data_IF_764517406393
#
_entry.id   IF_764517406393
#
_cell.length_a   1.000
_cell.length_b   1.000
_cell.length_c   1.000
_cell.angle_alpha   90.00
_cell.angle_beta   90.00
_cell.angle_gamma   90.00
#
_symmetry.space_group_name_H-M   'P 1'
#
loop_
_entity.id
_entity.type
_entity.pdbx_description
1 polymer ?
#
# COMPACT_ATOMS: atom_id res chain seq x y z
N UNK A 1 -11.59 -12.04 17.95
CA UNK A 1 -10.39 -12.85 17.62
C UNK A 1 -10.66 -13.83 16.87
N UNK A 2 -11.28 -14.48 17.23
CA UNK A 2 -11.67 -16.38 17.35
C UNK A 2 -12.36 -16.64 15.68
N UNK A 3 -13.40 -15.67 15.53
CA UNK A 3 -13.73 -15.83 14.29
C UNK A 3 -13.04 -15.04 13.09
N UNK A 4 -12.40 -13.88 13.15
CA UNK A 4 -11.30 -13.68 12.45
C UNK A 4 -9.98 -14.27 12.07
N UNK A 5 -9.55 -15.17 13.00
CA UNK A 5 -8.63 -16.39 12.14
C UNK A 5 -9.13 -17.32 12.29
N UNK A 6 -10.24 -17.90 12.42
CA UNK A 6 -11.26 -18.60 11.26
C UNK A 6 -11.43 -17.99 9.96
N UNK A 7 -11.47 -16.78 9.64
CA UNK A 7 -11.77 -16.30 8.39
C UNK A 7 -10.25 -15.98 7.82
N UNK A 8 -9.26 -15.65 8.38
CA UNK A 8 -7.87 -16.21 8.03
C UNK A 8 -7.72 -17.28 7.27
N UNK A 9 -7.83 -18.37 8.31
CA UNK A 9 -7.77 -19.81 7.67
C UNK A 9 -8.35 -19.99 6.73
N UNK A 10 -9.74 -19.68 6.74
CA UNK A 10 -10.59 -20.19 5.44
C UNK A 10 -10.25 -18.93 4.34
N UNK A 11 -9.67 -17.92 4.43
CA UNK A 11 -9.15 -17.32 3.03
C UNK A 11 -7.79 -17.40 2.69
N UNK A 12 -7.03 -18.20 3.71
CA UNK A 12 -5.92 -19.44 3.17
C UNK A 12 -6.11 -20.10 2.65
N UNK A 13 -6.62 -20.99 2.62
CA UNK A 13 -7.28 -22.69 2.14
C UNK A 13 -7.60 -22.14 0.34
N UNK A 14 -8.46 -20.73 0.48
CA UNK A 14 -9.49 -20.36 -1.23
C UNK A 14 -8.18 -19.98 -2.11
N UNK A 15 -7.12 -18.67 -1.21
CA UNK A 15 -6.17 -18.09 -2.02
C UNK A 15 -5.22 -19.73 -2.55
N UNK A 16 -5.02 -20.59 -1.88
CA UNK A 16 -4.15 -21.26 -2.12
C UNK A 16 -4.37 -22.26 -3.75
N UNK A 17 -5.80 -22.22 -3.98
CA UNK A 17 -6.38 -23.39 -5.08
C UNK A 17 -5.97 -22.15 -6.43
N UNK A 18 -4.90 -22.16 -7.50
CA UNK A 18 -5.17 -21.37 -8.48
C UNK A 18 -5.87 -21.72 -9.67
N UNK A 19 -6.69 -22.64 -9.52
CA UNK A 19 -8.03 -23.10 -10.54
C UNK A 19 -9.06 -22.29 -10.19
N UNK A 20 -9.19 -22.24 -8.70
CA UNK A 20 -10.53 -21.70 -8.50
C UNK A 20 -10.95 -20.39 -9.28
N UNK A 21 -12.28 -20.26 -9.87
CA UNK A 21 -12.65 -19.02 -10.38
C UNK A 21 -12.01 -18.02 -9.21
N UNK A 22 -11.82 -16.98 -10.03
CA UNK A 22 -11.66 -15.37 -9.66
C UNK A 22 -12.14 -14.97 -8.49
N UNK A 23 -13.27 -15.01 -9.20
CA UNK A 23 -14.40 -14.78 -8.13
C UNK A 23 -14.72 -14.99 -6.63
N UNK A 24 -14.59 -16.52 -6.43
CA UNK A 24 -14.16 -17.03 -5.13
C UNK A 24 -12.65 -16.20 -4.54
N UNK A 25 -11.78 -15.53 -5.11
CA UNK A 25 -10.61 -14.96 -4.57
C UNK A 25 -11.28 -13.29 -4.21
N UNK A 26 -11.95 -12.89 -5.17
CA UNK A 26 -13.21 -12.01 -4.51
C UNK A 26 -13.47 -11.83 -3.56
N UNK A 27 -14.32 -13.01 -3.19
CA UNK A 27 -15.12 -13.07 -2.04
C UNK A 27 -14.57 -13.44 -0.52
N UNK A 28 -13.38 -14.14 -1.11
CA UNK A 28 -12.89 -14.33 0.40
C UNK A 28 -12.12 -13.20 0.69
N UNK A 29 -11.47 -12.31 -0.18
CA UNK A 29 -11.21 -10.66 0.42
C UNK A 29 -11.86 -9.57 1.38
N UNK A 30 -13.29 -9.77 0.37
CA UNK A 30 -14.67 -9.38 0.80
C UNK A 30 -14.77 -9.56 2.18
N UNK A 31 -15.22 -10.98 2.43
CA UNK A 31 -15.48 -12.00 3.51
C UNK A 31 -14.11 -11.02 4.57
N UNK A 32 -13.31 -11.31 4.07
CA UNK A 32 -11.76 -10.92 5.12
C UNK A 32 -11.88 -9.57 5.82
N UNK A 33 -12.36 -8.53 4.75
CA UNK A 33 -12.52 -7.68 5.16
C UNK A 33 -13.68 -7.03 6.03
N UNK A 34 -14.56 -7.65 5.69
CA UNK A 34 -15.90 -7.75 6.53
C UNK A 34 -15.55 -8.18 8.07
N UNK A 35 -14.76 -9.31 8.28
CA UNK A 35 -14.26 -9.81 9.40
C UNK A 35 -13.66 -8.83 10.14
N UNK A 36 -12.87 -8.22 9.73
CA UNK A 36 -11.82 -6.76 10.21
C UNK A 36 -13.08 -5.71 10.79
N UNK A 37 -13.56 -5.25 9.85
CA UNK A 37 -14.68 -4.58 10.44
C UNK A 37 -15.67 -4.51 11.47
N UNK A 38 -15.66 -5.99 11.76
CA UNK A 38 -16.38 -6.60 12.49
C UNK A 38 -15.96 -6.64 13.92
N UNK A 39 -14.54 -6.03 13.99
CA UNK A 39 -13.96 -6.52 14.96
C UNK A 39 -14.14 -5.46 16.30
N UNK A 40 -14.76 -5.84 17.44
CA UNK A 40 -15.08 -4.85 18.35
C UNK A 40 -13.96 -3.90 19.45
N UNK A 41 -14.32 -2.59 19.37
CA UNK A 41 -13.45 -1.63 19.77
C UNK A 41 -12.36 -2.50 21.25
N UNK A 42 -12.91 -3.70 21.80
CA UNK A 42 -11.54 -4.53 22.65
C UNK A 42 -10.59 -4.70 22.33
N UNK A 43 -11.11 -5.43 20.73
CA UNK A 43 -10.41 -5.78 19.97
C UNK A 43 -8.71 -5.53 19.53
N UNK A 44 -7.25 -6.20 20.31
CA UNK A 44 -6.20 -6.19 19.75
C UNK A 44 -6.62 -5.98 18.13
N UNK A 45 -6.31 -4.48 17.64
CA UNK A 45 -5.65 -4.47 16.25
C UNK A 45 -4.22 -5.16 15.84
N UNK A 46 -3.66 -4.99 16.54
CA UNK A 46 -2.18 -5.20 16.29
C UNK A 46 -2.26 -7.12 16.22
N UNK A 47 -2.49 -8.02 17.12
CA UNK A 47 -2.94 -9.16 16.77
C UNK A 47 -4.11 -9.45 15.84
N UNK A 48 -4.86 -8.85 15.63
CA UNK A 48 -5.33 -8.99 13.92
C UNK A 48 -5.14 -8.48 12.90
N UNK A 49 -3.55 -7.64 12.69
CA UNK A 49 -2.68 -7.36 11.93
C UNK A 49 -1.55 -8.34 11.43
N UNK A 50 -1.36 -9.03 12.98
CA UNK A 50 -0.61 -10.42 12.77
C UNK A 50 -0.72 -11.34 12.50
N UNK A 51 -2.27 -11.60 12.61
CA UNK A 51 -2.97 -12.31 11.62
C UNK A 51 -3.24 -12.97 10.41
N UNK A 52 -3.62 -11.50 10.01
CA UNK A 52 -3.39 -11.37 8.55
C UNK A 52 -1.82 -11.40 7.84
N UNK A 53 -1.07 -10.81 8.64
CA UNK A 53 0.42 -10.87 7.76
C UNK A 53 0.49 -12.48 7.13
N UNK A 54 0.18 -13.42 7.55
CA UNK A 54 0.30 -14.64 7.04
C UNK A 54 0.12 -14.92 5.67
N UNK A 55 -1.27 -14.07 5.07
CA UNK A 55 -2.25 -13.83 3.93
C UNK A 55 -1.45 -12.92 3.10
N UNK A 56 -0.13 -12.34 3.41
CA UNK A 56 0.88 -11.29 2.43
C UNK A 56 0.95 -12.13 0.96
N UNK A 57 1.87 -12.92 0.75
CA UNK A 57 2.31 -14.03 -0.25
C UNK A 57 1.12 -13.93 -0.80
N UNK A 58 0.25 -14.25 -0.72
CA UNK A 58 -1.17 -14.99 -1.48
C UNK A 58 -2.05 -13.55 -2.25
N UNK A 59 -1.81 -12.57 -1.47
CA UNK A 59 -2.08 -11.66 -1.15
C UNK A 59 -1.69 -10.51 -2.41
N UNK A 60 -0.29 -10.10 -2.49
CA UNK A 60 0.76 -10.15 -3.48
C UNK A 60 0.26 -10.95 -4.30
N UNK A 61 0.12 -12.14 -4.83
CA UNK A 61 -0.58 -12.83 -5.99
C UNK A 61 -1.36 -12.00 -6.75
N UNK A 62 -2.64 -11.59 -5.88
CA UNK A 62 -3.96 -11.37 -6.38
C UNK A 62 -3.91 -9.84 -7.06
N UNK A 63 -2.75 -8.57 -6.50
CA UNK A 63 -2.31 -7.41 -6.71
C UNK A 63 -1.46 -7.62 -8.02
N UNK A 64 -0.75 -8.37 -8.49
CA UNK A 64 -0.34 -8.31 -9.96
C UNK A 64 -1.01 -9.39 -11.10
N UNK A 65 -2.58 -9.73 -10.36
CA UNK A 65 -2.90 -10.51 -11.20
C UNK A 65 -3.45 -9.58 -12.87
N UNK A 66 -3.56 -10.19 -14.17
CA UNK A 66 -3.88 -9.68 -15.10
C UNK A 66 -5.44 -9.66 -15.41
N UNK A 67 -6.39 -9.72 -14.05
CA UNK A 67 -7.64 -9.69 -14.28
C UNK A 67 -7.79 -8.26 -13.57
N UNK A 68 -7.91 -7.52 -14.35
CA UNK A 68 -8.37 -5.83 -13.69
C UNK A 68 -9.56 -5.98 -12.38
N UNK A 69 -10.94 -6.77 -12.81
CA UNK A 69 -11.42 -6.74 -11.65
C UNK A 69 -11.29 -7.23 -10.41
N UNK A 70 -10.49 -7.99 -10.20
CA UNK A 70 -9.59 -9.13 -9.21
C UNK A 70 -8.71 -8.23 -8.42
N UNK A 71 -7.97 -7.44 -9.20
CA UNK A 71 -6.70 -6.53 -8.44
C UNK A 71 -7.51 -5.20 -7.80
N UNK A 72 -8.86 -4.97 -8.23
CA UNK A 72 -9.79 -3.82 -7.84
C UNK A 72 -9.95 -4.04 -6.78
N UNK A 73 -11.13 -5.27 -6.80
CA UNK A 73 -11.82 -6.36 -5.54
C UNK A 73 -10.34 -5.86 -4.07
N UNK A 74 -9.66 -7.04 -4.68
CA UNK A 74 -8.31 -6.98 -3.34
C UNK A 74 -8.04 -5.74 -3.27
N UNK A 75 -7.64 -4.62 -3.94
CA UNK A 75 -7.80 -3.48 -3.53
C UNK A 75 -8.66 -2.41 -2.69
N UNK A 76 -9.88 -2.96 -2.68
CA UNK A 76 -11.04 -2.44 -2.08
C UNK A 76 -11.03 -2.92 -0.81
N UNK A 77 -11.01 -4.33 -0.71
CA UNK A 77 -10.85 -5.06 0.45
C UNK A 77 -9.69 -4.88 1.65
N UNK A 78 -8.18 -4.44 0.74
CA UNK A 78 -7.08 -3.88 1.48
C UNK A 78 -7.37 -2.45 2.19
N UNK A 79 -8.08 -1.71 0.93
CA UNK A 79 -8.46 -0.10 1.79
C UNK A 79 -9.25 -0.57 2.98
N UNK A 80 -10.62 -0.79 2.90
CA UNK A 80 -11.35 -1.56 4.28
C UNK A 80 -10.47 -1.72 5.17
N UNK A 81 -9.51 -3.13 4.90
CA UNK A 81 -8.54 -3.24 6.33
C UNK A 81 -8.21 -2.28 6.80
N UNK A 82 -7.26 -1.63 5.78
CA UNK A 82 -6.40 -0.65 6.44
C UNK A 82 -6.95 1.01 7.13
N UNK A 83 -8.37 0.63 6.61
CA UNK A 83 -8.98 2.11 7.39
C UNK A 83 -9.34 1.62 9.10
N UNK A 84 -9.33 0.09 8.90
CA UNK A 84 -10.03 -0.38 10.59
C UNK A 84 -8.48 -0.32 11.30
N UNK A 85 -7.50 -1.13 10.89
CA UNK A 85 -6.33 -1.90 11.58
C UNK A 85 -5.23 -0.63 11.67
N UNK A 86 -5.27 0.72 10.67
CA UNK A 86 -4.31 1.95 10.38
C UNK A 86 -2.82 0.80 11.05
N UNK A 87 -2.00 2.32 12.04
CA UNK A 87 -0.66 1.95 12.48
C UNK A 87 -0.50 0.64 12.56
N UNK A 88 -0.75 -0.15 13.10
CA UNK A 88 -0.84 -1.48 12.95
C UNK A 88 -1.18 -2.34 12.22
N UNK A 89 -1.35 -1.90 10.78
CA UNK A 89 -1.01 -2.61 9.67
C UNK A 89 0.47 -2.39 8.91
N UNK A 90 1.46 -2.00 9.41
CA UNK A 90 2.90 -1.67 9.15
C UNK A 90 3.16 -2.81 8.85
N UNK A 91 3.26 -4.07 9.33
CA UNK A 91 4.38 -5.25 8.69
C UNK A 91 3.73 -5.81 7.50
N UNK A 92 2.35 -5.97 7.46
CA UNK A 92 1.65 -6.34 6.42
C UNK A 92 1.48 -5.44 5.28
N UNK A 93 1.87 -4.03 5.02
CA UNK A 93 1.71 -3.03 4.31
C UNK A 93 3.73 -3.19 3.74
N UNK A 94 4.56 -3.03 4.85
CA UNK A 94 5.73 -3.54 4.43
C UNK A 94 5.75 -4.38 3.87
N UNK A 95 4.99 -6.01 3.70
CA UNK A 95 5.23 -7.13 2.46
C UNK A 95 4.64 -6.55 1.45
N UNK A 96 3.47 -5.60 1.47
CA UNK A 96 2.79 -5.75 0.02
C UNK A 96 3.22 -4.67 -0.46
N UNK A 97 4.25 -3.89 0.08
CA UNK A 97 4.80 -2.49 -0.87
C UNK A 97 5.59 -2.26 -2.46
N UNK A 98 5.61 -3.36 -2.35
CA UNK A 98 6.47 -3.33 -3.52
C UNK A 98 5.05 -3.78 -4.94
N UNK A 99 4.23 -4.50 -4.50
CA UNK A 99 3.07 -4.82 -5.37
C UNK A 99 2.00 -4.05 -5.44
N UNK A 100 1.84 -3.13 -4.48
CA UNK A 100 0.84 -2.36 -4.50
C UNK A 100 1.63 -0.78 -5.05
N UNK A 101 2.78 -0.77 -5.32
CA UNK A 101 3.43 0.47 -5.55
C UNK A 101 3.52 0.17 -6.99
N UNK A 102 3.46 -1.22 -7.46
CA UNK A 102 3.45 -1.79 -9.26
C UNK A 102 2.15 -1.68 -9.87
N UNK A 103 0.94 -1.61 -9.21
CA UNK A 103 -0.19 -1.83 -9.04
C UNK A 103 -0.40 0.13 -9.41
N UNK A 104 -0.28 0.66 -8.27
CA UNK A 104 -0.34 2.28 -8.46
C UNK A 104 0.28 2.44 -9.73
N UNK A 105 1.30 2.17 -10.77
CA UNK A 105 1.92 2.39 -11.55
C UNK A 105 1.17 1.46 -12.99
N UNK A 106 0.19 0.94 -12.92
CA UNK A 106 -0.12 -0.19 -14.06
C UNK A 106 -0.47 0.85 -15.27
N UNK A 107 0.14 0.89 -16.37
CA UNK A 107 -0.71 1.18 -17.41
C UNK A 107 -2.12 0.76 -17.83
N UNK A 108 -2.76 0.18 -17.48
CA UNK A 108 -4.20 0.16 -17.59
C UNK A 108 -4.67 0.76 -16.36
N UNK A 109 -6.04 1.74 -16.73
CA UNK A 109 -5.96 2.69 -15.61
C UNK A 109 -6.86 1.99 -14.69
N UNK A 110 -7.90 1.22 -14.98
CA UNK A 110 -8.53 -0.09 -14.17
C UNK A 110 -7.72 -0.59 -13.47
N UNK A 111 -6.44 -0.60 -13.53
CA UNK A 111 -5.27 -1.59 -12.17
C UNK A 111 -4.59 -0.26 -11.47
N UNK A 112 -4.67 0.90 -12.42
CA UNK A 112 -3.75 1.52 -11.47
C UNK A 112 -4.25 2.25 -10.58
N UNK A 113 -5.99 3.23 -11.27
CA UNK A 113 -6.59 3.70 -10.21
C UNK A 113 -6.25 2.67 -9.03
N UNK A 114 -7.72 1.73 -8.56
CA UNK A 114 -7.86 1.33 -7.33
C UNK A 114 -6.02 1.33 -6.69
N UNK A 115 -5.10 1.00 -7.21
CA UNK A 115 -3.96 0.58 -6.29
C UNK A 115 -3.32 1.84 -6.22
N UNK A 116 -3.47 2.79 -6.85
CA UNK A 116 -3.60 4.63 -6.00
C UNK A 116 -3.70 4.95 -5.05
N UNK A 117 -4.94 4.89 -5.33
CA UNK A 117 -6.14 4.95 -4.15
C UNK A 117 -5.41 4.18 -2.90
N UNK A 118 -5.07 3.04 -2.74
CA UNK A 118 -4.79 2.07 -1.89
C UNK A 118 -3.39 2.47 -1.26
N UNK A 119 -2.52 2.86 -2.12
CA UNK A 119 -1.91 3.37 -1.99
C UNK A 119 -1.35 4.80 -1.28
N UNK A 120 -2.23 5.60 -1.63
CA UNK A 120 -2.79 7.18 -1.11
C UNK A 120 -3.00 6.56 0.71
N UNK A 121 -4.15 5.74 0.34
CA UNK A 121 -3.97 6.05 1.89
C UNK A 121 -3.79 5.02 2.74
N UNK A 122 -2.69 3.91 2.62
CA UNK A 122 -1.51 3.46 3.38
C UNK A 122 -0.73 4.63 3.57
N UNK A 123 -0.44 5.60 2.53
CA UNK A 123 0.61 6.61 2.79
C UNK A 123 -0.10 7.76 3.85
N UNK A 124 -1.63 7.84 3.80
CA UNK A 124 -2.06 8.58 4.83
C UNK A 124 -1.80 7.80 6.55
N UNK A 125 -2.08 6.84 6.45
CA UNK A 125 -2.16 6.14 7.82
C UNK A 125 -1.28 4.87 8.58
N UNK A 126 -0.57 4.05 7.62
CA UNK A 126 -0.19 2.85 8.26
C UNK A 126 1.33 3.28 8.68
N UNK A 127 2.18 4.20 8.48
CA UNK A 127 4.26 4.47 8.37
C UNK A 127 4.75 3.17 7.77
N UNK A 128 4.64 2.85 7.14
CA UNK A 128 5.27 2.00 6.24
C UNK A 128 6.86 2.14 5.88
N UNK A 129 7.68 1.45 6.10
CA UNK A 129 9.33 1.81 5.75
C UNK A 129 10.09 2.90 4.60
N UNK A 130 10.22 4.11 5.15
CA UNK A 130 10.69 4.58 4.01
C UNK A 130 12.01 3.83 3.46
N UNK A 131 12.87 3.51 4.23
CA UNK A 131 14.18 2.76 3.37
C UNK A 131 13.42 1.64 2.45
N UNK A 132 12.68 1.09 2.77
CA UNK A 132 11.84 0.30 1.96
C UNK A 132 11.16 1.04 0.37
N UNK A 133 10.86 2.00 0.83
CA UNK A 133 9.52 2.61 -0.05
C UNK A 133 11.06 3.11 -1.07
N UNK A 134 12.09 3.65 -0.67
CA UNK A 134 13.41 4.36 -1.43
C UNK A 134 13.46 3.37 -2.17
N UNK A 135 13.86 2.08 -1.81
CA UNK A 135 14.30 0.70 -2.77
C UNK A 135 13.74 0.29 -3.71
N UNK A 136 12.80 0.61 -3.58
CA UNK A 136 11.26 0.40 -4.52
C UNK A 136 11.41 1.24 -5.56
N UNK A 137 11.65 3.00 -4.74
CA UNK A 137 11.59 3.73 -6.15
C UNK A 137 12.28 4.39 -6.98
N UNK A 138 13.59 3.66 -6.30
CA UNK A 138 14.72 4.60 -7.33
C UNK A 138 15.10 4.00 -8.73
N UNK A 139 14.74 2.52 -8.72
CA UNK A 139 13.95 2.21 -10.39
C UNK A 139 13.34 2.74 -11.12
N UNK A 140 12.09 3.28 -10.24
CA UNK A 140 10.91 3.97 -10.40
C UNK A 140 10.99 5.00 -11.12
N UNK A 141 11.98 5.65 -10.59
CA UNK A 141 11.89 7.81 -10.62
C UNK A 141 11.80 8.53 -11.60
N UNK A 142 11.82 7.91 -12.92
CA UNK A 142 11.09 8.37 -14.10
C UNK A 142 9.18 8.21 -14.26
N UNK A 143 9.10 8.04 -13.25
CA UNK A 143 7.55 7.76 -13.12
C UNK A 143 6.75 8.43 -12.51
N UNK A 144 5.98 9.80 -12.80
CA UNK A 144 5.61 10.79 -12.14
C UNK A 144 4.51 10.18 -11.62
N UNK A 145 3.65 9.32 -10.98
CA UNK A 145 2.80 8.78 -10.44
C UNK A 145 3.71 8.22 -8.92
N UNK A 146 4.89 7.78 -8.68
CA UNK A 146 5.37 7.75 -7.73
C UNK A 146 5.46 8.78 -6.42
N UNK A 147 6.04 9.75 -7.47
CA UNK A 147 6.12 11.53 -6.63
C UNK A 147 5.12 11.66 -5.85
N UNK A 148 3.53 12.04 -6.35
CA UNK A 148 2.55 12.44 -5.56
C UNK A 148 2.43 12.01 -4.31
N UNK A 149 2.99 10.56 -4.21
CA UNK A 149 2.53 10.09 -2.94
C UNK A 149 3.58 10.60 -1.81
N UNK A 150 5.08 10.84 -2.00
CA UNK A 150 5.63 11.79 -1.20
C UNK A 150 4.99 13.04 -0.47
N UNK A 151 4.51 13.72 -1.38
CA UNK A 151 3.31 14.93 -0.92
C UNK A 151 1.84 14.61 -0.47
N UNK A 152 1.88 13.21 0.02
CA UNK A 152 0.93 12.73 1.20
C UNK A 152 1.66 12.71 2.21
N UNK A 153 2.91 11.70 2.47
CA UNK A 153 3.77 11.33 3.59
C UNK A 153 3.88 12.93 4.53
N UNK A 154 4.76 13.87 3.81
CA UNK A 154 4.75 15.06 4.50
C UNK A 154 3.43 16.05 4.71
N UNK A 155 2.43 15.50 4.17
CA UNK A 155 1.22 16.40 5.21
C UNK A 155 0.79 15.24 6.61
N UNK A 156 0.73 14.18 6.49
CA UNK A 156 0.34 13.65 7.46
C UNK A 156 1.73 12.53 8.58
N UNK A 157 2.45 12.29 8.09
CA UNK A 157 3.57 12.16 9.00
C UNK A 157 4.74 13.09 9.87
N UNK A 158 4.92 12.86 10.72
CA UNK A 158 6.12 13.87 11.51
C UNK A 158 7.09 13.37 12.11
N UNK A 159 7.54 14.33 12.07
CA UNK A 159 9.27 14.85 11.96
C UNK A 159 10.02 13.60 12.17
N UNK A 160 9.85 13.10 13.80
CA UNK A 160 10.46 11.66 13.87
C UNK A 160 10.36 10.69 13.17
N UNK A 161 9.39 10.20 12.00
CA UNK A 161 9.18 9.23 11.10
C UNK A 161 10.15 9.97 10.12
N UNK A 162 10.18 10.99 9.18
CA UNK A 162 10.82 11.72 8.07
C UNK A 162 12.14 12.09 8.46
N UNK A 163 12.41 12.58 9.14
CA UNK A 163 13.36 13.51 9.60
C UNK A 163 14.73 11.94 9.64
N UNK A 164 14.79 10.71 10.16
CA UNK A 164 15.78 9.96 10.21
C UNK A 164 15.99 9.65 8.70
N UNK A 165 15.43 9.75 7.65
CA UNK A 165 15.40 9.44 6.38
C UNK A 165 15.49 10.90 5.46
N UNK A 166 15.66 11.70 6.21
CA UNK A 166 16.26 13.02 5.35
C UNK A 166 16.87 13.31 4.20
N UNK A 167 18.20 12.51 4.61
CA UNK A 167 19.15 12.03 3.15
C UNK A 167 18.48 11.56 1.91
N UNK A 168 18.11 10.44 2.20
CA UNK A 168 17.64 9.39 1.60
C UNK A 168 16.16 10.15 0.93
N UNK A 169 15.31 10.93 1.47
CA UNK A 169 14.24 12.05 0.56
C UNK A 169 14.84 12.84 0.02
N UNK A 170 16.22 13.44 0.41
CA UNK A 170 16.64 14.68 -0.87
C UNK A 170 17.26 14.42 -1.66
N UNK A 171 17.77 12.70 -1.66
CA UNK A 171 18.54 11.92 -2.85
C UNK A 171 17.67 12.01 -4.05
N UNK A 172 16.52 11.37 -3.08
CA UNK A 172 15.23 10.71 -4.33
C UNK A 172 14.61 12.50 -4.99
N UNK A 173 14.50 13.21 -4.44
CA UNK A 173 14.32 14.69 -4.91
C UNK A 173 14.98 14.98 -5.57
N UNK A 174 16.23 15.27 -5.18
CA UNK A 174 17.17 15.69 -6.44
C UNK A 174 17.28 14.73 -7.73
N UNK A 175 17.16 13.53 -7.64
CA UNK A 175 16.91 12.93 -8.76
C UNK A 175 15.85 13.19 -9.33
N UNK A 176 14.90 13.71 -9.43
CA UNK A 176 13.33 13.85 -9.56
C UNK A 176 13.54 15.00 -10.34
N UNK A 177 14.46 16.07 -9.51
CA UNK A 177 14.44 17.75 -10.24
C UNK A 177 15.44 17.36 -11.70
N UNK A 178 16.55 16.49 -11.71
CA UNK A 178 17.45 16.28 -12.82
C UNK A 178 16.85 15.28 -13.69
N UNK A 179 15.81 14.73 -13.68
CA UNK A 179 14.94 14.13 -14.38
C UNK A 179 14.65 14.54 -15.89
N UNK A 180 14.70 13.90 -17.28
CA UNK A 180 14.74 14.29 -18.85
C UNK A 180 13.02 14.74 -18.90
N UNK A 181 12.05 14.24 -18.40
CA UNK A 181 10.69 14.25 -17.95
C UNK A 181 10.11 15.63 -17.44
N UNK A 182 9.58 16.60 -18.10
CA UNK A 182 9.73 18.28 -17.06
C UNK A 182 8.12 17.51 -16.54
N UNK A 183 7.35 16.58 -16.57
CA UNK A 183 6.20 16.75 -15.54
C UNK A 183 6.99 16.12 -14.37
N UNK A 184 8.18 14.81 -14.76
CA UNK A 184 8.51 14.70 -13.50
C UNK A 184 9.10 15.67 -12.49
N UNK A 185 9.83 16.54 -13.33
CA UNK A 185 10.76 17.67 -12.65
C UNK A 185 9.76 18.76 -12.02
N UNK A 186 8.28 19.08 -12.87
CA UNK A 186 7.21 19.75 -11.70
C UNK A 186 7.13 19.22 -10.75
N UNK A 187 6.83 18.23 -10.78
CA UNK A 187 6.16 17.31 -9.33
C UNK A 187 7.27 17.13 -7.84
N UNK A 188 8.41 17.08 -8.88
CA UNK A 188 9.58 16.23 -7.69
C UNK A 188 9.78 18.33 -7.38
N UNK A 189 9.82 19.23 -8.14
CA UNK A 189 9.92 20.37 -7.40
C UNK A 189 8.49 21.00 -6.08
N UNK A 190 7.27 20.45 -6.95
CA UNK A 190 6.44 20.35 -5.78
C UNK A 190 6.63 19.41 -4.48
N UNK A 191 7.30 18.73 -4.81
CA UNK A 191 7.36 17.39 -3.39
C UNK A 191 8.85 18.20 -2.61
N UNK A 192 9.87 19.00 -2.82
CA UNK A 192 10.66 19.44 -2.60
C UNK A 192 9.88 20.95 -1.53
N UNK A 193 9.42 22.00 -2.22
CA UNK A 193 8.52 22.75 -1.74
C UNK A 193 7.91 22.32 -0.62
N UNK A 194 7.21 21.34 -0.64
CA UNK A 194 6.29 20.92 0.53
C UNK A 194 7.60 20.35 1.33
N UNK A 195 8.39 19.30 1.11
CA UNK A 195 9.43 19.00 2.55
C UNK A 195 10.20 20.06 3.04
N UNK A 196 10.78 21.18 2.30
CA UNK A 196 11.38 22.43 2.87
C UNK A 196 10.46 23.37 3.26
N UNK A 197 8.53 23.41 3.08
CA UNK A 197 8.18 24.16 4.19
C UNK A 197 8.22 23.40 5.41
N UNK A 198 8.37 22.53 5.97
CA UNK A 198 8.19 22.18 7.22
C UNK A 198 9.79 21.22 7.65
N UNK A 199 10.74 20.59 6.98
CA UNK A 199 12.04 20.21 7.04
C UNK A 199 13.02 20.98 6.37
#
# INVERSE_FOLDING_TARGET
MERLARQVQETQKQLSFPETDWKYHSSAIDELATAVEALGPSTSRKDAARLLLSLSGKISALLVSHRSKLVKDTCEGLLRIVQEIGRDFQDMANALLPQIVCTAKNSSAAIRQPGSKLLCKMSEVVRYDLSLLKKIYMPLMHVCSCWSNWGIMFVYWTDSEVLPFESDVLAIIQRGLEDQNEKVRKTAREVLARFSSRW
#
